data_IF_488249647769
#
_entry.id   IF_488249647769
#
_cell.length_a   1.000
_cell.length_b   1.000
_cell.length_c   1.000
_cell.angle_alpha   90.00
_cell.angle_beta   90.00
_cell.angle_gamma   90.00
#
_symmetry.space_group_name_H-M   'P 1'
#
loop_
_entity.id
_entity.type
_entity.pdbx_description
1 polymer ?
#
# COMPACT_ATOMS: atom_id res chain seq x y z
N UNK A 1 -22.10 3.26 -8.20
CA UNK A 1 -21.38 4.17 -8.39
C UNK A 1 -19.65 4.05 -7.65
N UNK A 2 -18.93 4.48 -8.74
CA UNK A 2 -17.01 4.18 -8.09
C UNK A 2 -16.91 5.90 -7.65
N UNK A 3 -16.58 5.26 -6.25
CA UNK A 3 -15.86 6.73 -5.72
C UNK A 3 -14.57 7.03 -6.24
N UNK A 4 -14.78 8.46 -6.58
CA UNK A 4 -13.19 9.06 -6.97
C UNK A 4 -12.30 8.79 -6.05
N UNK A 5 -11.11 8.23 -6.50
CA UNK A 5 -10.31 8.59 -4.64
C UNK A 5 -10.04 9.71 -4.64
N UNK A 6 -10.02 10.10 -3.14
CA UNK A 6 -9.82 11.21 -2.49
C UNK A 6 -8.00 11.95 -2.86
N UNK A 7 -7.85 12.59 -3.40
CA UNK A 7 -6.72 13.12 -3.43
C UNK A 7 -6.13 14.15 -2.53
N UNK A 8 -5.46 13.88 -2.16
CA UNK A 8 -4.95 14.75 -0.37
C UNK A 8 -4.02 15.55 -0.85
N UNK A 9 -4.63 17.25 -0.98
CA UNK A 9 -4.04 18.61 -1.11
C UNK A 9 -2.94 18.53 -0.22
N UNK A 10 -3.01 18.04 1.11
CA UNK A 10 -2.24 18.61 2.43
C UNK A 10 -2.06 17.14 3.18
N UNK A 11 -1.41 17.07 3.88
CA UNK A 11 -1.01 15.84 5.02
C UNK A 11 -1.77 16.51 6.05
N UNK A 12 -2.42 14.95 6.15
CA UNK A 12 -3.50 15.62 7.77
C UNK A 12 -2.47 15.25 9.12
N UNK A 13 -1.33 14.79 8.99
CA UNK A 13 0.02 14.37 9.81
C UNK A 13 0.45 15.58 10.57
N UNK A 14 0.80 16.59 9.33
CA UNK A 14 1.89 17.66 9.61
C UNK A 14 1.39 19.38 8.55
N UNK A 15 0.51 18.85 7.97
CA UNK A 15 -0.07 20.14 6.76
C UNK A 15 0.62 20.23 6.21
N UNK A 16 1.74 20.03 5.68
CA UNK A 16 2.64 19.59 4.15
C UNK A 16 1.83 19.81 3.16
N UNK A 17 2.31 19.96 1.80
CA UNK A 17 1.35 20.21 0.87
C UNK A 17 2.99 18.77 0.23
N UNK A 18 3.86 18.45 0.43
CA UNK A 18 4.92 17.51 -0.18
C UNK A 18 4.40 16.16 -0.35
N UNK A 19 2.84 15.91 -0.59
CA UNK A 19 2.47 15.21 -1.18
C UNK A 19 3.23 14.45 -2.24
N UNK A 20 3.78 13.00 -2.53
CA UNK A 20 3.33 12.70 -3.64
C UNK A 20 3.27 11.27 -4.37
N UNK A 21 2.78 10.32 -5.55
CA UNK A 21 1.99 9.17 -5.72
C UNK A 21 3.77 9.07 -6.17
N UNK A 22 3.38 7.50 -5.50
CA UNK A 22 4.96 6.98 -5.52
C UNK A 22 4.32 5.31 -5.87
N UNK A 23 4.95 4.55 -6.50
CA UNK A 23 4.71 3.17 -6.87
C UNK A 23 6.37 2.69 -6.23
N UNK A 24 6.21 1.74 -5.14
CA UNK A 24 7.93 1.23 -4.34
C UNK A 24 6.97 -0.38 -4.24
N UNK A 25 8.16 -1.32 -3.88
CA UNK A 25 8.03 -2.43 -3.29
C UNK A 25 7.84 -2.53 -1.93
N UNK A 26 6.80 -2.79 -1.38
CA UNK A 26 6.36 -3.10 0.49
C UNK A 26 6.95 -4.44 0.92
N UNK A 27 7.85 -4.31 1.90
CA UNK A 27 8.17 -5.36 2.81
C UNK A 27 6.94 -5.81 4.26
N UNK A 28 6.19 -7.14 4.13
CA UNK A 28 5.14 -6.80 5.15
C UNK A 28 5.92 -8.38 5.40
N UNK A 29 5.16 -8.68 7.12
CA UNK A 29 5.70 -9.92 7.49
C UNK A 29 4.50 -10.54 8.40
N UNK A 30 4.81 -11.87 7.42
CA UNK A 30 3.49 -12.92 7.64
C UNK A 30 4.10 -14.23 8.00
N UNK A 31 3.16 -14.62 8.99
CA UNK A 31 3.99 -15.87 9.57
C UNK A 31 5.36 -16.15 9.96
N UNK A 32 5.61 -14.93 10.51
CA UNK A 32 7.74 -14.84 10.42
C UNK A 32 8.67 -14.10 9.55
N UNK A 33 7.55 -14.79 7.91
CA UNK A 33 8.60 -14.54 7.18
C UNK A 33 8.27 -12.92 6.70
N UNK A 34 9.38 -12.80 5.68
CA UNK A 34 9.11 -10.95 5.27
C UNK A 34 8.89 -11.62 3.87
N UNK A 35 7.65 -10.91 3.25
CA UNK A 35 7.13 -11.27 2.00
C UNK A 35 7.24 -9.74 1.51
N UNK A 36 7.86 -9.78 -0.20
CA UNK A 36 8.25 -8.41 -0.83
C UNK A 36 6.84 -8.43 -1.40
N UNK A 37 5.87 -7.06 -1.79
CA UNK A 37 4.99 -7.00 -2.78
C UNK A 37 5.05 -6.02 -3.60
N UNK A 38 5.31 -6.46 -4.83
CA UNK A 38 6.30 -5.16 -5.61
C UNK A 38 5.14 -4.43 -5.89
N UNK A 39 5.77 -3.33 -6.30
CA UNK A 39 4.98 -2.29 -7.36
C UNK A 39 3.57 -1.35 -6.83
N UNK A 40 3.81 -1.33 -5.32
CA UNK A 40 2.88 -1.16 -4.35
C UNK A 40 2.11 0.64 -4.68
N UNK A 41 1.14 1.07 -5.07
CA UNK A 41 1.13 2.41 -5.71
C UNK A 41 0.37 3.18 -4.11
N UNK A 42 0.80 4.22 -3.83
CA UNK A 42 0.86 4.66 -2.85
C UNK A 42 0.97 6.23 -2.76
N UNK A 43 0.47 7.02 -1.85
CA UNK A 43 0.75 8.13 -1.72
C UNK A 43 1.68 8.82 -0.50
N UNK A 44 2.60 9.37 -0.59
CA UNK A 44 4.04 10.09 0.45
C UNK A 44 3.91 11.09 0.79
N UNK A 45 4.06 11.39 1.89
CA UNK A 45 4.41 12.49 2.34
C UNK A 45 5.75 13.10 2.17
N UNK A 46 6.58 13.48 1.82
CA UNK A 46 8.01 13.65 1.79
C UNK A 46 8.57 14.48 2.83
N UNK A 47 7.17 15.36 3.91
CA UNK A 47 8.05 16.26 4.80
C UNK A 47 8.21 15.46 6.24
N UNK A 48 7.18 14.33 6.59
CA UNK A 48 6.60 13.68 7.85
C UNK A 48 7.18 11.82 7.79
N UNK A 49 7.12 11.66 6.29
CA UNK A 49 7.06 10.26 5.68
C UNK A 49 5.84 9.53 6.07
N UNK A 50 4.79 9.60 6.45
CA UNK A 50 3.55 9.43 6.46
C UNK A 50 2.67 8.46 5.01
N UNK A 51 1.88 8.02 4.80
CA UNK A 51 2.02 6.96 3.64
C UNK A 51 0.35 6.46 3.51
N UNK A 52 -0.56 7.07 2.82
CA UNK A 52 -1.66 6.62 2.21
C UNK A 52 -2.13 5.45 1.24
N UNK A 53 -2.47 4.62 1.41
CA UNK A 53 -2.79 3.36 0.64
C UNK A 53 -4.29 4.03 0.39
N UNK A 54 -4.63 3.92 -1.15
CA UNK A 54 -6.14 3.86 -1.36
C UNK A 54 -6.46 2.39 -1.83
N UNK A 55 -7.77 2.39 -2.46
CA UNK A 55 -8.21 1.20 -3.09
C UNK A 55 -7.53 0.26 -3.98
N UNK A 56 -6.70 1.17 -5.16
CA UNK A 56 -5.51 0.49 -6.03
C UNK A 56 -4.76 -0.32 -5.44
N UNK A 57 -3.90 0.29 -4.01
CA UNK A 57 -2.76 0.06 -3.49
C UNK A 57 -3.56 -1.93 -2.59
N UNK A 58 -4.69 -1.53 -1.81
CA UNK A 58 -5.11 -2.60 -1.60
C UNK A 58 -5.49 -3.57 -2.44
N UNK A 59 -6.10 -3.39 -3.73
CA UNK A 59 -6.31 -4.35 -4.58
C UNK A 59 -5.27 -4.93 -5.03
N UNK A 60 -3.66 -4.58 -5.08
CA UNK A 60 -2.30 -4.80 -5.65
C UNK A 60 -1.91 -5.72 -4.42
N UNK A 61 -1.87 -5.18 -3.48
CA UNK A 61 -1.47 -6.46 -2.28
C UNK A 61 -2.71 -7.50 -1.89
N UNK A 62 -3.91 -7.27 -2.01
CA UNK A 62 -4.57 -8.34 -2.22
C UNK A 62 -4.30 -9.46 -3.09
N UNK A 63 -4.48 -8.74 -4.55
CA UNK A 63 -4.02 -9.48 -5.76
C UNK A 63 -2.85 -10.62 -5.17
N UNK A 64 -1.78 -10.15 -4.85
CA UNK A 64 -0.42 -10.93 -4.25
C UNK A 64 -0.46 -12.20 -3.21
N UNK A 65 -1.64 -11.80 -2.18
CA UNK A 65 -1.41 -12.29 -1.17
C UNK A 65 -2.44 -13.41 -1.57
N UNK A 66 -3.84 -12.97 -2.66
CA UNK A 66 -4.43 -14.22 -2.99
C UNK A 66 -3.98 -15.36 -3.70
N UNK A 67 -3.42 -14.77 -5.23
CA UNK A 67 -2.69 -15.78 -5.73
C UNK A 67 -1.76 -16.56 -4.94
N UNK A 68 -1.59 -16.71 -3.55
CA UNK A 68 -0.82 -17.67 -2.76
C UNK A 68 -1.35 -18.53 -2.09
N UNK A 69 -2.92 -18.61 -2.02
CA UNK A 69 -3.87 -19.55 -1.45
C UNK A 69 -3.57 -21.03 -1.72
N UNK A 70 -2.53 -21.00 -2.56
CA UNK A 70 -1.88 -22.71 -3.29
C UNK A 70 -0.84 -23.31 -2.27
N UNK A 71 -0.75 -23.69 -1.50
CA UNK A 71 0.22 -24.50 -0.45
C UNK A 71 0.51 -23.88 0.75
N UNK A 72 -0.79 -24.51 2.08
CA UNK A 72 -0.47 -25.12 3.27
C UNK A 72 -1.26 -25.98 3.25
N UNK A 73 -0.59 -27.23 2.56
CA UNK A 73 -0.87 -28.77 2.85
C UNK A 73 0.28 -28.63 4.43
N UNK A 74 -1.32 -29.10 5.23
CA UNK A 74 -0.67 -29.43 6.80
C UNK A 74 -1.02 -30.82 6.74
N UNK A 75 -0.27 -31.82 6.63
CA UNK A 75 -0.02 -32.99 7.01
C UNK A 75 -0.49 -33.58 8.13
#
# INVERSE_FOLDING_TARGET
MFKKPIKLTQCPMCGSSEIREIVEDRVYEKLGKKVVVPDVPREKCFSCGEQFFDQDSFEVIESFFGKNKKKVATG
#
